data_IF_195905735569
#
_entry.id   IF_195905735569
#
_cell.length_a   1.000
_cell.length_b   1.000
_cell.length_c   1.000
_cell.angle_alpha   90.00
_cell.angle_beta   90.00
_cell.angle_gamma   90.00
#
_symmetry.space_group_name_H-M   'P 1'
#
loop_
_entity.id
_entity.type
_entity.pdbx_description
1 polymer ?
#
# COMPACT_ATOMS: atom_id res chain seq x y z
N UNK A 1 31.41 -19.21 -4.44
CA UNK A 1 30.05 -18.00 -4.78
C UNK A 1 29.55 -17.58 -4.01
N UNK A 2 29.87 -15.91 -3.93
CA UNK A 2 29.28 -15.16 -3.61
C UNK A 2 28.00 -14.79 -3.17
N UNK A 3 27.59 -15.44 -2.72
CA UNK A 3 25.86 -15.26 -1.67
C UNK A 3 25.52 -13.93 -1.56
N UNK A 4 24.92 -13.30 -2.47
CA UNK A 4 24.76 -11.90 -2.80
C UNK A 4 24.19 -12.05 -1.31
N UNK A 5 24.08 -10.64 -0.16
CA UNK A 5 23.60 -10.67 1.15
C UNK A 5 22.95 -9.74 0.26
N UNK A 6 21.62 -10.42 0.24
CA UNK A 6 20.46 -8.86 0.19
C UNK A 6 20.02 -8.57 1.04
N UNK A 7 20.76 -7.60 1.32
CA UNK A 7 20.57 -5.91 2.25
C UNK A 7 19.40 -6.43 3.19
N UNK A 8 18.84 -6.76 4.26
CA UNK A 8 17.97 -7.02 4.98
C UNK A 8 16.98 -6.02 5.56
N UNK A 9 16.30 -5.06 4.16
CA UNK A 9 15.33 -4.21 4.46
C UNK A 9 14.50 -5.04 4.69
N UNK A 10 13.59 -4.87 5.51
CA UNK A 10 12.20 -5.46 6.01
C UNK A 10 11.24 -4.72 4.52
N UNK A 11 10.34 -5.90 4.27
CA UNK A 11 9.48 -5.68 3.43
C UNK A 11 8.27 -4.51 4.32
N UNK A 12 7.90 -3.52 2.86
CA UNK A 12 6.77 -2.63 3.20
C UNK A 12 5.36 -3.52 3.19
N UNK A 13 5.16 -2.84 4.61
CA UNK A 13 3.16 -3.45 4.93
C UNK A 13 2.44 -2.57 4.97
N UNK A 14 2.15 -3.02 3.85
CA UNK A 14 0.34 -2.00 3.73
C UNK A 14 -0.74 -2.70 3.85
N UNK A 15 -1.76 -2.18 4.82
CA UNK A 15 -3.30 -2.43 4.80
C UNK A 15 -4.32 -1.58 4.49
N UNK A 16 -5.40 -2.34 3.98
CA UNK A 16 -6.31 -1.33 3.77
C UNK A 16 -8.05 -2.24 4.19
N UNK A 17 -8.39 -0.94 4.14
CA UNK A 17 -9.91 -1.10 4.84
C UNK A 17 -10.27 -1.68 6.02
N UNK A 18 -9.53 -0.93 6.90
CA UNK A 18 -9.40 -0.64 8.72
C UNK A 18 -10.31 -0.53 8.95
N UNK A 19 -11.19 -0.93 10.22
CA UNK A 19 -11.89 0.02 11.10
C UNK A 19 -10.72 1.22 11.94
N UNK A 20 -11.09 1.95 12.84
CA UNK A 20 -10.60 3.08 12.77
C UNK A 20 -9.66 2.24 14.57
N UNK A 21 -10.38 1.43 15.08
CA UNK A 21 -9.33 0.51 16.32
C UNK A 21 -8.45 -0.63 15.43
N UNK A 22 -8.38 -1.38 14.51
CA UNK A 22 -7.63 -2.05 13.56
C UNK A 22 -6.71 -1.06 13.03
N UNK A 23 -6.89 0.16 12.56
CA UNK A 23 -5.90 1.03 12.08
C UNK A 23 -5.00 1.45 13.16
N UNK A 24 -5.04 1.67 14.74
CA UNK A 24 -4.54 1.81 15.60
C UNK A 24 -3.57 0.85 15.79
N UNK A 25 -4.18 -0.43 16.27
CA UNK A 25 -3.32 -1.65 16.21
C UNK A 25 -2.71 -2.11 15.26
N UNK A 26 -2.87 -2.19 13.82
CA UNK A 26 -2.09 -2.04 12.90
C UNK A 26 -0.70 -0.76 12.69
N UNK A 27 -0.65 0.36 13.21
CA UNK A 27 -0.03 0.91 13.54
C UNK A 27 0.85 1.02 14.37
N UNK A 28 0.40 0.49 16.06
CA UNK A 28 1.07 -0.35 16.84
C UNK A 28 2.35 -1.09 16.47
N UNK A 29 2.35 -2.01 15.30
CA UNK A 29 2.69 -3.12 15.22
C UNK A 29 3.56 -3.04 14.00
N UNK A 30 3.82 -1.28 13.87
CA UNK A 30 4.69 -1.30 12.66
C UNK A 30 4.29 -1.22 11.13
N UNK A 31 2.78 -0.96 11.23
CA UNK A 31 2.23 -0.71 9.48
C UNK A 31 3.18 0.49 8.94
N UNK A 32 3.58 0.41 7.70
CA UNK A 32 4.02 1.28 6.92
C UNK A 32 3.00 2.11 6.30
N UNK A 33 1.85 1.41 5.71
CA UNK A 33 1.46 1.99 4.62
C UNK A 33 -0.20 2.23 5.22
N UNK A 34 -1.34 2.70 5.46
CA UNK A 34 -2.82 2.77 6.00
C UNK A 34 -3.46 3.46 4.78
N UNK A 35 -4.20 2.30 4.23
CA UNK A 35 -5.03 2.07 2.89
C UNK A 35 -6.63 2.16 3.51
N UNK A 36 -6.94 3.75 2.87
CA UNK A 36 -8.26 4.23 3.10
C UNK A 36 -8.81 4.32 1.84
N UNK A 37 -9.69 2.85 1.44
CA UNK A 37 -10.87 2.91 0.29
C UNK A 37 -11.92 3.85 0.35
N UNK A 38 -11.53 4.79 -0.56
CA UNK A 38 -12.20 6.35 -0.63
C UNK A 38 -13.00 5.84 -2.04
N UNK A 39 -13.89 5.04 -2.36
CA UNK A 39 -14.38 4.32 -3.10
C UNK A 39 -15.90 4.65 -3.09
N UNK A 40 -16.59 4.99 -3.72
CA UNK A 40 -18.09 4.62 -3.03
C UNK A 40 -19.05 3.48 -3.02
N UNK A 41 -19.82 3.37 -2.52
CA UNK A 41 -20.71 1.71 -2.48
C UNK A 41 -20.30 0.88 -2.44
N UNK A 42 -19.23 0.74 -2.20
CA UNK A 42 -18.27 -0.62 -1.28
C UNK A 42 -18.35 -1.18 -0.20
N UNK A 43 -18.81 -2.45 0.30
CA UNK A 43 -18.63 -2.76 1.43
C UNK A 43 -18.19 -2.38 2.74
N UNK A 44 -16.68 -2.17 2.20
CA UNK A 44 -15.69 -1.71 2.97
C UNK A 44 -15.01 -0.39 3.31
N UNK A 45 -16.23 0.77 2.00
CA UNK A 45 -15.94 1.80 2.35
C UNK A 45 -16.23 2.55 3.96
N UNK A 46 -15.05 3.21 4.39
CA UNK A 46 -15.37 3.69 5.73
C UNK A 46 -16.42 4.41 5.66
N UNK A 47 -16.80 5.03 6.87
CA UNK A 47 -17.37 6.25 6.88
C UNK A 47 -16.80 7.24 6.75
N UNK A 48 -17.25 8.18 6.62
CA UNK A 48 -15.97 9.60 6.32
C UNK A 48 -16.19 10.33 7.65
N UNK A 49 -16.55 9.86 8.78
CA UNK A 49 -16.39 10.33 10.26
C UNK A 49 -14.96 9.15 10.47
N UNK A 50 -14.98 7.96 10.61
CA UNK A 50 -13.83 7.14 10.81
C UNK A 50 -12.52 7.03 9.99
N UNK A 51 -12.87 7.55 8.44
CA UNK A 51 -11.88 7.95 7.75
C UNK A 51 -10.90 9.50 7.95
N UNK A 52 -11.45 10.07 8.58
CA UNK A 52 -10.99 11.58 9.29
C UNK A 52 -10.98 11.04 10.57
N UNK A 53 -11.01 9.82 11.67
CA UNK A 53 -9.88 9.10 13.13
C UNK A 53 -8.76 8.58 12.63
N UNK A 54 -9.02 7.68 11.07
CA UNK A 54 -7.59 6.92 10.72
C UNK A 54 -6.53 8.03 10.27
N UNK A 55 -6.80 9.15 9.70
CA UNK A 55 -5.99 9.79 9.10
C UNK A 55 -5.27 11.05 10.28
N UNK A 56 -6.28 11.56 11.59
CA UNK A 56 -6.05 11.56 12.61
C UNK A 56 -5.03 11.00 13.17
N UNK A 57 -5.15 9.69 13.26
CA UNK A 57 -4.16 8.46 14.37
C UNK A 57 -3.09 8.41 13.66
N UNK A 58 -2.98 8.62 12.34
CA UNK A 58 -1.50 9.01 11.74
C UNK A 58 -1.05 9.79 12.11
N UNK A 59 -1.66 10.91 11.76
CA UNK A 59 -0.61 11.93 11.66
C UNK A 59 0.11 12.55 13.33
N UNK A 60 -1.29 11.86 14.55
CA UNK A 60 -0.88 12.28 15.43
C UNK A 60 0.64 11.50 16.37
N UNK A 61 1.53 10.60 15.13
CA UNK A 61 2.75 10.37 16.00
C UNK A 61 3.79 11.23 16.18
N UNK A 62 4.86 11.70 17.57
CA UNK A 62 5.33 12.46 17.44
C UNK A 62 6.48 12.23 16.63
N UNK A 63 6.88 12.96 15.63
CA UNK A 63 7.75 13.23 15.15
C UNK A 63 6.87 13.11 12.93
N UNK A 64 6.15 13.02 13.21
CA UNK A 64 4.81 13.23 11.95
C UNK A 64 4.82 14.68 11.17
N UNK A 65 5.65 15.43 10.19
CA UNK A 65 5.18 17.02 9.66
C UNK A 65 3.48 16.83 9.62
N UNK A 66 2.71 18.08 9.88
CA UNK A 66 1.16 18.13 9.86
C UNK A 66 1.35 19.77 8.44
N UNK A 67 1.17 19.02 7.63
CA UNK A 67 1.47 19.71 6.36
C UNK A 67 1.34 19.05 5.04
N UNK A 68 0.85 19.44 3.73
CA UNK A 68 0.49 18.55 2.47
C UNK A 68 1.49 18.40 1.37
N UNK A 69 3.02 18.73 2.13
CA UNK A 69 3.95 17.80 1.31
C UNK A 69 5.26 17.62 2.35
N UNK A 70 4.83 16.95 3.00
CA UNK A 70 5.90 15.86 3.41
C UNK A 70 6.50 15.70 2.47
N UNK A 71 8.11 15.52 2.22
CA UNK A 71 8.31 16.25 1.03
C UNK A 71 9.41 14.84 0.83
N UNK A 72 8.46 14.05 0.25
CA UNK A 72 8.81 13.13 -0.96
C UNK A 72 8.35 14.01 -2.38
N UNK A 73 9.79 14.42 -2.48
CA UNK A 73 10.17 14.49 -3.72
C UNK A 73 9.71 13.35 -4.99
N UNK A 74 9.09 14.43 -5.59
CA UNK A 74 8.43 13.64 -7.29
C UNK A 74 9.08 12.44 -7.29
N UNK A 75 9.40 11.18 -7.31
CA UNK A 75 10.74 10.54 -7.47
C UNK A 75 10.26 10.30 -9.14
N UNK A 76 11.87 10.62 -9.65
CA UNK A 76 11.86 10.75 -11.31
C UNK A 76 12.12 9.14 -11.49
N UNK A 77 12.50 8.82 -10.86
CA UNK A 77 12.86 6.93 -11.31
C UNK A 77 12.10 6.25 -10.36
N UNK A 78 11.49 4.95 -10.44
CA UNK A 78 10.92 4.09 -9.60
C UNK A 78 12.00 3.37 -8.88
N UNK A 79 11.84 3.89 -7.90
CA UNK A 79 11.81 3.06 -6.74
C UNK A 79 11.44 3.16 -5.49
N UNK A 80 10.77 1.54 -5.18
CA UNK A 80 9.74 1.34 -4.00
C UNK A 80 10.82 1.71 -2.78
N UNK A 81 12.04 1.75 -2.78
CA UNK A 81 12.48 1.88 -1.62
C UNK A 81 13.12 3.27 -1.59
N UNK A 82 13.75 3.74 -2.52
CA UNK A 82 14.08 5.25 -2.51
C UNK A 82 13.41 6.31 -1.97
N UNK A 83 11.94 6.40 -2.37
CA UNK A 83 10.66 7.13 -1.96
C UNK A 83 10.57 6.85 -0.61
N UNK A 84 10.81 5.65 0.13
CA UNK A 84 10.76 5.19 1.14
C UNK A 84 11.55 5.11 2.03
N UNK A 85 12.78 5.67 2.22
CA UNK A 85 14.15 5.45 2.59
C UNK A 85 13.74 6.05 4.17
N UNK A 86 15.25 5.47 5.15
CA UNK A 86 14.75 5.65 6.38
C UNK A 86 14.73 6.79 7.18
N UNK A 87 14.74 8.20 6.29
CA UNK A 87 14.67 9.36 6.78
C UNK A 87 13.39 10.00 6.25
N UNK A 88 12.44 9.45 6.38
CA UNK A 88 11.17 9.50 6.97
C UNK A 88 11.11 9.05 8.37
N UNK A 89 10.85 10.06 9.17
CA UNK A 89 11.05 9.95 10.50
C UNK A 89 9.78 9.68 11.09
N UNK A 90 8.33 9.20 10.20
CA UNK A 90 6.88 10.13 9.96
C UNK A 90 5.95 9.14 9.53
N UNK A 91 6.01 7.67 9.97
CA UNK A 91 5.86 6.40 9.50
C UNK A 91 4.62 6.36 10.65
N UNK A 92 3.05 5.74 10.53
CA UNK A 92 3.17 5.39 8.85
C UNK A 92 2.72 6.53 8.01
N UNK A 93 2.40 5.95 6.30
CA UNK A 93 2.19 7.00 5.73
C UNK A 93 0.47 6.58 5.04
N UNK A 94 -0.10 7.60 5.12
CA UNK A 94 -1.94 7.04 4.68
C UNK A 94 -2.05 7.19 2.99
N UNK A 95 -2.95 6.15 2.47
CA UNK A 95 -2.83 6.16 1.45
C UNK A 95 -4.17 6.39 0.67
N UNK A 96 -4.78 7.05 0.03
CA UNK A 96 -6.16 7.04 -0.37
C UNK A 96 -6.41 5.91 -1.79
N UNK A 97 -7.48 5.26 -1.64
CA UNK A 97 -7.41 4.29 -2.58
C UNK A 97 -8.76 4.61 -3.50
N UNK A 98 -8.41 5.08 -4.47
CA UNK A 98 -9.76 5.78 -5.96
C UNK A 98 -9.59 5.07 -6.82
N UNK A 99 -11.14 4.69 -7.47
CA UNK A 99 -11.28 3.36 -8.19
C UNK A 99 -12.51 4.24 -9.42
N UNK A 100 -11.87 4.86 -10.13
CA UNK A 100 -12.44 5.54 -11.85
C UNK A 100 -13.51 6.84 -10.88
N UNK A 101 -12.82 7.27 -9.78
CA UNK A 101 -13.60 8.65 -9.52
C UNK A 101 -13.35 9.72 -10.60
N UNK A 102 -13.21 11.34 -10.65
CA UNK A 102 -12.73 12.03 -11.40
C UNK A 102 -11.97 12.96 -10.39
N UNK A 103 -11.13 13.55 -11.05
CA UNK A 103 -9.41 13.88 -10.94
C UNK A 103 -9.57 15.11 -9.70
N UNK A 104 -10.98 15.61 -10.02
CA UNK A 104 -11.10 16.73 -8.93
C UNK A 104 -11.89 16.15 -7.50
N UNK A 105 -12.15 15.17 -7.51
CA UNK A 105 -13.07 14.05 -6.38
C UNK A 105 -11.71 13.74 -6.33
N UNK A 106 -10.75 13.15 -6.58
CA UNK A 106 -9.29 12.33 -6.22
C UNK A 106 -8.97 13.98 -5.00
N UNK A 107 -8.83 14.88 -6.08
CA UNK A 107 -7.63 16.50 -5.34
C UNK A 107 -8.55 16.58 -4.55
N UNK A 108 -9.67 16.74 -3.97
CA UNK A 108 -10.72 17.10 -3.22
C UNK A 108 -10.46 15.93 -1.52
N UNK A 109 -10.48 14.98 -2.02
CA UNK A 109 -10.49 14.13 -1.24
C UNK A 109 -8.96 13.97 -0.14
N UNK A 110 -8.00 13.99 -1.43
CA UNK A 110 -6.28 14.41 -0.72
C UNK A 110 -6.37 15.53 0.37
N UNK A 111 -6.63 16.26 0.04
CA UNK A 111 -6.94 17.49 0.96
C UNK A 111 -7.98 17.54 2.28
N UNK A 112 -8.76 16.45 2.16
CA UNK A 112 -10.00 16.74 2.94
C UNK A 112 -9.38 15.50 4.19
N UNK A 113 -8.52 14.92 3.88
CA UNK A 113 -8.11 13.64 4.57
C UNK A 113 -6.94 13.26 4.83
N UNK A 114 -5.63 14.51 4.33
CA UNK A 114 -4.46 14.76 4.55
C UNK A 114 -3.65 13.04 4.01
N UNK A 115 -3.86 13.04 2.65
CA UNK A 115 -3.56 11.79 2.21
C UNK A 115 -2.15 12.35 1.21
N UNK A 116 -1.05 11.34 1.97
CA UNK A 116 0.02 11.33 1.76
C UNK A 116 0.69 10.65 0.23
N UNK A 117 -0.51 9.44 -0.17
CA UNK A 117 -0.69 8.97 -1.60
C UNK A 117 -1.64 8.76 -1.60
N UNK A 118 -2.03 9.10 -3.46
CA UNK A 118 -2.86 8.64 -4.40
C UNK A 118 -2.75 6.87 -4.56
N UNK A 119 -3.40 5.98 -4.48
CA UNK A 119 -4.27 4.62 -5.12
C UNK A 119 -4.86 5.31 -5.91
N UNK A 120 -4.05 4.43 -7.40
CA UNK A 120 -5.27 4.69 -8.97
C UNK A 120 -5.74 2.88 -8.77
N UNK A 121 -6.55 3.03 -8.66
CA UNK A 121 -7.05 1.21 -8.46
C UNK A 121 -7.94 0.52 -10.10
N UNK A 122 -8.87 1.91 -10.85
CA UNK A 122 -9.16 1.82 -12.16
C UNK A 122 -8.11 1.60 -13.38
N UNK A 123 -9.05 2.71 -14.29
CA UNK A 123 -8.28 2.41 -16.04
C UNK A 123 -8.17 4.36 -15.86
N UNK A 124 -7.65 4.63 -14.95
CA UNK A 124 -7.26 6.35 -14.55
C UNK A 124 -6.51 6.45 -15.83
N UNK A 125 -7.14 7.70 -16.13
CA UNK A 125 -5.66 7.93 -17.68
C UNK A 125 -4.22 8.59 -16.89
N UNK A 126 -3.54 7.50 -16.13
CA UNK A 126 -2.44 7.93 -15.81
C UNK A 126 -1.78 9.23 -16.10
N UNK A 127 -1.32 8.74 -17.84
CA UNK A 127 0.03 9.77 -18.41
C UNK A 127 -0.24 11.22 -18.28
N UNK A 128 -1.60 11.33 -17.95
CA UNK A 128 -2.54 12.76 -18.20
C UNK A 128 -2.47 12.87 -16.23
N UNK A 129 -2.57 12.55 -15.52
CA UNK A 129 -3.16 12.68 -13.89
C UNK A 129 -1.71 12.44 -12.92
N UNK A 130 -0.93 11.75 -13.81
CA UNK A 130 0.54 12.04 -13.08
C UNK A 130 1.20 13.34 -12.66
N UNK A 131 0.80 13.91 -13.72
CA UNK A 131 0.93 15.45 -13.32
C UNK A 131 0.32 16.12 -12.46
N UNK A 132 -0.78 16.30 -12.19
CA UNK A 132 -2.03 16.81 -12.14
C UNK A 132 -2.02 16.26 -10.30
N UNK A 133 -1.64 14.95 -9.99
CA UNK A 133 -1.53 14.74 -8.39
C UNK A 133 -0.02 15.02 -7.66
N UNK A 134 -0.41 16.06 -6.82
CA UNK A 134 0.71 16.41 -6.49
C UNK A 134 1.57 15.45 -4.87
N UNK A 135 0.98 14.53 -5.30
CA UNK A 135 1.77 13.24 -4.35
C UNK A 135 1.65 12.02 -5.32
N UNK A 136 3.03 11.09 -4.57
CA UNK A 136 3.12 9.86 -5.01
C UNK A 136 1.89 9.33 -5.45
N UNK A 137 2.07 8.36 -6.67
CA UNK A 137 1.10 7.85 -6.93
C UNK A 137 1.40 6.32 -7.16
N UNK A 138 0.64 5.34 -6.30
CA UNK A 138 0.48 4.11 -6.29
C UNK A 138 -0.74 3.56 -7.45
N UNK A 139 -0.08 2.97 -8.27
CA UNK A 139 -0.89 2.40 -9.71
C UNK A 139 -0.78 1.09 -9.56
N UNK A 140 -2.14 0.50 -9.60
CA UNK A 140 -2.28 -0.98 -9.44
C UNK A 140 -2.39 -1.37 -10.95
N UNK A 141 -2.00 -2.77 -10.98
CA UNK A 141 -1.79 -3.38 -12.38
C UNK A 141 -2.58 -4.31 -12.11
N UNK A 142 -2.92 -5.34 -13.41
CA UNK A 142 -2.95 -6.87 -13.48
C UNK A 142 -1.75 -7.71 -13.54
N UNK A 143 -1.62 -8.65 -14.20
CA UNK A 143 -0.45 -9.13 -14.99
C UNK A 143 -0.61 -8.97 -16.68
N UNK A 144 -0.01 -8.45 -16.89
CA UNK A 144 0.43 -8.04 -18.63
C UNK A 144 -0.17 -7.03 -19.18
N UNK A 145 -0.80 -5.88 -17.83
CA UNK A 145 -1.11 -4.75 -18.60
C UNK A 145 0.05 -3.48 -18.93
N UNK A 146 -0.38 -2.48 -19.89
CA UNK A 146 0.45 -2.00 -20.30
C UNK A 146 1.10 -1.07 -19.22
N UNK A 147 2.39 -0.49 -19.01
CA UNK A 147 2.70 0.33 -18.33
C UNK A 147 3.22 -0.24 -16.91
N UNK A 148 2.70 -1.06 -16.95
CA UNK A 148 3.36 -2.12 -15.38
C UNK A 148 4.56 -1.45 -15.22
N UNK A 149 5.63 -1.49 -15.63
CA UNK A 149 6.85 -1.05 -15.24
C UNK A 149 7.46 0.12 -16.27
N UNK A 150 6.62 1.03 -16.39
CA UNK A 150 7.10 2.30 -17.12
C UNK A 150 7.52 3.33 -15.79
N UNK A 151 8.70 3.95 -16.76
CA UNK A 151 9.47 4.69 -15.99
C UNK A 151 8.38 6.57 -15.46
N UNK A 152 8.86 7.01 -14.66
CA UNK A 152 8.45 7.98 -14.38
C UNK A 152 6.81 8.03 -14.11
N UNK A 153 5.82 7.31 -14.59
CA UNK A 153 4.37 7.44 -14.81
C UNK A 153 3.95 6.93 -12.97
N UNK A 154 4.41 6.50 -12.30
CA UNK A 154 3.95 6.41 -10.65
C UNK A 154 5.51 5.99 -10.20
N UNK A 155 5.10 6.41 -9.05
CA UNK A 155 6.09 5.77 -7.51
C UNK A 155 5.92 4.50 -7.60
N UNK A 156 5.08 3.63 -7.41
CA UNK A 156 4.76 2.29 -7.04
C UNK A 156 4.01 1.32 -8.20
N UNK A 157 4.71 0.56 -8.21
CA UNK A 157 3.79 -0.75 -8.81
C UNK A 157 3.02 -1.49 -8.23
N UNK A 158 1.60 -1.49 -7.49
CA UNK A 158 1.03 -2.49 -7.11
C UNK A 158 0.37 -3.87 -8.31
N UNK A 159 0.78 -4.89 -8.25
CA UNK A 159 0.63 -5.87 -9.00
C UNK A 159 -0.44 -7.04 -7.98
N UNK A 160 -1.48 -7.01 -8.43
CA UNK A 160 -2.26 -7.50 -7.95
C UNK A 160 -2.18 -8.84 -8.84
N UNK A 161 -1.73 -10.41 -8.07
CA UNK A 161 -1.59 -11.34 -8.90
C UNK A 161 -1.96 -11.88 -8.57
N UNK A 162 -3.36 -11.77 -7.56
CA UNK A 162 -4.02 -12.99 -7.24
C UNK A 162 -3.50 -14.11 -7.00
N UNK A 163 -2.55 -13.69 -5.56
CA UNK A 163 -2.07 -15.06 -5.09
C UNK A 163 -3.17 -16.09 -4.07
N UNK A 164 -3.47 -17.01 -5.24
CA UNK A 164 -4.78 -17.35 -4.16
C UNK A 164 -5.13 -17.55 -3.05
N UNK A 165 -6.14 -17.37 -2.70
CA UNK A 165 -6.24 -17.78 -1.04
C UNK A 165 -6.28 -18.38 -0.05
N UNK A 166 -5.72 -18.97 1.12
CA UNK A 166 -6.15 -19.64 2.01
C UNK A 166 -5.51 -21.43 1.06
N UNK A 167 -4.44 -21.57 0.89
CA UNK A 167 -4.59 -23.35 1.03
C UNK A 167 -3.81 -22.52 -0.53
N UNK A 168 -3.95 -21.94 -1.61
CA UNK A 168 -3.09 -22.13 -2.83
C UNK A 168 -2.07 -21.14 -3.10
N UNK A 169 -1.15 -21.68 -4.11
CA UNK A 169 0.40 -21.26 -4.43
C UNK A 169 0.43 -19.89 -4.82
N UNK A 170 0.97 -18.77 -5.12
CA UNK A 170 1.11 -17.87 -5.42
C UNK A 170 1.83 -18.31 -6.80
N UNK A 171 1.09 -18.24 -8.11
CA UNK A 171 1.77 -18.14 -8.90
C UNK A 171 2.43 -17.25 -9.33
N UNK A 172 4.36 -17.82 -9.63
CA UNK A 172 5.02 -16.92 -9.79
C UNK A 172 5.34 -16.52 -11.57
N UNK A 173 4.23 -16.70 -11.86
CA UNK A 173 3.93 -16.90 -13.77
C UNK A 173 3.79 -15.34 -14.06
N UNK A 174 4.21 -14.78 -14.62
CA UNK A 174 4.11 -13.11 -15.61
C UNK A 174 4.27 -12.53 -14.42
N UNK A 175 4.99 -12.33 -13.18
CA UNK A 175 5.84 -11.51 -12.48
C UNK A 175 6.93 -10.79 -13.73
N UNK A 176 7.00 -9.58 -13.18
CA UNK A 176 7.95 -8.91 -13.41
C UNK A 176 9.33 -9.09 -13.73
N UNK A 177 10.59 -9.50 -14.39
CA UNK A 177 11.79 -9.71 -13.82
C UNK A 177 12.56 -9.00 -13.80
N UNK A 178 12.22 -7.84 -13.43
CA UNK A 178 13.15 -6.32 -13.32
C UNK A 178 11.83 -5.42 -12.49
N UNK A 179 12.80 -4.30 -11.51
CA UNK A 179 12.20 -3.25 -11.39
C UNK A 179 11.01 -3.93 -9.75
N UNK A 180 11.15 -3.22 -8.60
CA UNK A 180 10.49 -3.21 -7.51
C UNK A 180 8.99 -2.66 -8.12
N UNK A 181 7.98 -3.61 -7.02
CA UNK A 181 6.67 -3.44 -6.91
C UNK A 181 6.43 -4.10 -5.40
N UNK A 182 4.95 -3.88 -5.42
CA UNK A 182 4.03 -4.09 -4.18
C UNK A 182 3.09 -5.28 -4.18
N UNK A 183 3.03 -6.46 -3.51
CA UNK A 183 2.35 -7.69 -4.59
C UNK A 183 1.11 -7.73 -3.17
N UNK A 184 0.02 -7.60 -4.16
CA UNK A 184 -1.38 -7.45 -3.80
C UNK A 184 -2.15 -8.86 -4.32
N UNK A 185 -3.57 -9.39 -3.62
CA UNK A 185 -4.59 -9.81 -3.83
C UNK A 185 -3.93 -11.63 -3.16
N UNK A 186 -5.14 -11.97 -2.05
CA UNK A 186 -5.38 -13.53 -1.65
C UNK A 186 -4.03 -13.34 -0.97
N UNK A 187 -3.54 -12.03 -0.48
CA UNK A 187 -2.57 -12.47 0.66
C UNK A 187 -3.14 -12.59 2.11
N UNK A 188 -2.64 -13.99 2.92
CA UNK A 188 -3.54 -13.94 4.20
C UNK A 188 -1.76 -14.43 5.29
N UNK A 189 -2.26 -14.57 6.54
CA UNK A 189 -1.13 -14.59 7.53
C UNK A 189 0.01 -15.76 6.96
N UNK A 190 -0.80 -16.85 6.36
CA UNK A 190 0.07 -17.90 5.85
C UNK A 190 0.74 -17.66 4.79
N UNK A 191 0.23 -17.09 3.80
CA UNK A 191 1.18 -16.76 2.63
C UNK A 191 1.97 -15.59 2.58
N UNK A 192 2.04 -14.82 3.12
CA UNK A 192 2.26 -13.55 3.71
C UNK A 192 4.07 -13.68 3.82
N UNK A 193 4.68 -14.45 4.29
CA UNK A 193 6.01 -14.52 4.46
C UNK A 193 6.88 -15.60 3.09
N UNK A 194 5.75 -16.15 2.48
CA UNK A 194 6.44 -16.54 0.91
C UNK A 194 6.34 -15.26 -0.20
N UNK A 195 5.80 -14.67 0.19
CA UNK A 195 5.17 -13.47 -0.81
C UNK A 195 6.51 -12.18 -0.03
N UNK A 196 6.67 -11.84 0.76
CA UNK A 196 7.83 -11.29 1.00
C UNK A 196 9.07 -11.45 0.21
N UNK A 197 9.40 -12.65 -0.31
CA UNK A 197 10.67 -13.44 -0.49
C UNK A 197 11.07 -13.41 -1.86
N UNK A 198 9.51 -12.94 -2.57
CA UNK A 198 9.66 -13.27 -4.05
C UNK A 198 10.67 -12.30 -4.95
N UNK A 199 11.48 -12.45 -5.40
CA UNK A 199 12.44 -11.77 -6.46
C UNK A 199 11.33 -10.48 -6.68
N UNK A 200 11.86 -9.53 -6.28
CA UNK A 200 11.54 -7.67 -6.98
C UNK A 200 10.77 -7.21 -6.16
N UNK A 201 9.83 -8.29 -5.27
CA UNK A 201 8.77 -7.73 -4.00
C UNK A 201 9.48 -7.10 -2.92
N UNK A 202 8.96 -5.66 -3.11
CA UNK A 202 9.45 -4.75 -1.99
C UNK A 202 8.53 -4.29 -0.90
N UNK A 203 7.42 -5.15 -1.19
CA UNK A 203 5.67 -5.14 -0.34
C UNK A 203 4.99 -5.60 -0.39
N UNK A 204 4.05 -5.72 0.32
CA UNK A 204 2.44 -6.20 0.55
C UNK A 204 1.61 -5.42 0.43
N UNK A 205 0.35 -5.73 0.25
CA UNK A 205 -1.04 -4.79 0.08
C UNK A 205 -1.86 -5.88 1.13
N UNK A 206 -2.22 -5.71 2.14
CA UNK A 206 -2.89 -6.98 2.86
C UNK A 206 -4.13 -6.17 2.93
N UNK A 207 -5.57 -6.95 2.67
CA UNK A 207 -7.04 -6.41 2.87
C UNK A 207 -8.04 -7.31 3.08
N UNK A 208 -8.69 -8.68 3.03
CA UNK A 208 -9.47 -9.33 3.10
C UNK A 208 -8.93 -10.37 4.25
N UNK A 209 -7.43 -11.11 3.57
CA UNK A 209 -6.96 -11.96 4.02
C UNK A 209 -6.54 -12.08 5.29
N UNK A 210 -6.70 -10.97 5.97
CA UNK A 210 -6.29 -10.85 7.71
C UNK A 210 -7.71 -10.75 7.88
N UNK A 211 -9.02 -10.81 7.96
CA UNK A 211 -10.37 -10.95 8.21
C UNK A 211 -10.40 -12.37 8.74
N UNK A 212 -11.37 -12.25 9.77
CA UNK A 212 -12.28 -13.65 9.77
C UNK A 212 -13.40 -13.71 9.91
N UNK A 213 -14.50 -14.66 8.83
CA UNK A 213 -15.91 -14.76 8.39
C UNK A 213 -16.62 -13.25 7.52
N UNK A 214 -15.38 -12.72 7.29
CA UNK A 214 -15.20 -11.51 6.57
C UNK A 214 -15.32 -10.59 7.10
N UNK A 215 -15.30 -10.58 8.65
CA UNK A 215 -14.84 -9.57 9.59
C UNK A 215 -13.58 -9.59 10.29
N UNK A 216 -13.19 -7.79 10.55
CA UNK A 216 -11.82 -7.44 11.24
C UNK A 216 -11.41 -8.34 12.02
N UNK A 217 -10.07 -9.17 11.93
CA UNK A 217 -9.31 -9.96 13.07
C UNK A 217 -8.36 -9.34 13.72
N UNK A 218 -8.76 -8.83 15.15
CA UNK A 218 -7.21 -7.73 15.31
C UNK A 218 -5.92 -8.96 15.72
N UNK A 219 -5.96 -9.54 15.89
CA UNK A 219 -5.04 -10.86 15.96
C UNK A 219 -3.91 -11.02 14.91
N UNK A 220 -5.43 -11.28 13.74
CA UNK A 220 -4.58 -11.54 12.30
C UNK A 220 -3.62 -9.96 11.70
N UNK A 221 -4.59 -9.16 12.15
CA UNK A 221 -4.03 -7.42 11.61
C UNK A 221 -3.11 -7.14 11.82
N UNK A 222 -2.91 -7.28 13.52
CA UNK A 222 -1.80 -7.18 13.88
C UNK A 222 -0.53 -7.84 14.68
N UNK A 223 -0.86 -8.95 14.86
CA UNK A 223 0.48 -10.16 15.40
C UNK A 223 0.74 -10.87 14.43
N UNK A 224 -0.11 -11.44 13.58
CA UNK A 224 0.25 -12.49 12.50
C UNK A 224 0.86 -12.24 11.23
N UNK A 225 0.52 -11.15 10.91
CA UNK A 225 0.67 -10.20 9.82
C UNK A 225 2.03 -9.73 10.13
N UNK A 226 2.52 -8.83 10.87
CA UNK A 226 3.73 -8.03 11.09
C UNK A 226 5.07 -8.98 11.45
N UNK A 227 4.19 -9.96 12.03
CA UNK A 227 5.21 -11.71 12.56
C UNK A 227 5.78 -12.10 11.47
N UNK A 228 4.58 -12.36 10.52
CA UNK A 228 4.95 -13.09 9.38
C UNK A 228 5.56 -12.08 8.28
N UNK A 229 5.04 -11.41 8.07
CA UNK A 229 6.06 -10.38 6.92
C UNK A 229 7.15 -9.81 7.57
N UNK A 230 7.38 -8.90 8.68
CA UNK A 230 8.21 -8.38 9.04
C UNK A 230 9.42 -9.14 9.66
N UNK A 231 9.32 -10.50 10.39
CA UNK A 231 9.83 -11.51 10.84
C UNK A 231 10.65 -10.94 12.17
N UNK A 232 9.87 -10.15 13.02
CA UNK A 232 10.18 -10.34 14.96
C UNK A 232 8.90 -10.29 15.41
#
# INVERSE_FOLDING_TARGET
MTVSTTSLCTPIVKICGLTVEAAHCAISSGADLIGMILVPDLKRTVQQTKLKAISRAVTRIPGVPTSPSRGIDRPSHGLVRGTFSADYTSWPLVVGVFRNQSLDEVLRMLRNYDLDIVQLHGSEPLHQWTREIPVPVIKKFGLGEDDLMAPGLHAVTLLDGGAGGEGQKISWEGLPGSGAFMLAGGLTVDNVAVAVKIPNVAGVDVSSGVATDGMQDLEKNCRCLFRNAKGW
#
